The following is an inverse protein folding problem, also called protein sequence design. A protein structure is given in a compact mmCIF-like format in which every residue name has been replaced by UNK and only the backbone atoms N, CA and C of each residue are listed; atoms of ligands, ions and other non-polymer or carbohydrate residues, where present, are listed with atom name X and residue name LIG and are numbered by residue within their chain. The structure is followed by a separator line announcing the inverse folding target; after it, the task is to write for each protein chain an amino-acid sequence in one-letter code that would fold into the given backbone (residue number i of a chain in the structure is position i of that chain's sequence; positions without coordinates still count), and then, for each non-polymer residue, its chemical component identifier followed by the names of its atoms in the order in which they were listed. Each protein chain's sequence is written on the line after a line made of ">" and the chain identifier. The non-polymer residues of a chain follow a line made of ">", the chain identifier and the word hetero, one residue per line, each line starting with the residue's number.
data_IF_562449501104
#
_entry.id   IF_562449501104
#
_cell.length_a   1.000
_cell.length_b   1.000
_cell.length_c   1.000
_cell.angle_alpha   90.00
_cell.angle_beta   90.00
_cell.angle_gamma   90.00
#
_symmetry.space_group_name_H-M   'P 1'
#
loop_
_entity.id
_entity.type
_entity.pdbx_description
1 polymer ?
#
# COMPACT_ATOMS: atom_id res chain seq x y z
N UNK A 1 -18.40 12.24 -20.51
CA UNK A 1 -17.47 11.37 -19.91
C UNK A 1 -18.46 10.76 -18.37
N UNK A 2 -18.67 9.52 -18.50
CA UNK A 2 -20.03 9.25 -17.24
C UNK A 2 -18.56 9.49 -16.17
N UNK A 3 -19.17 9.34 -14.87
CA UNK A 3 -18.65 9.59 -13.62
C UNK A 3 -17.55 8.37 -13.43
N UNK A 4 -18.20 7.03 -13.95
CA UNK A 4 -17.57 5.68 -13.83
C UNK A 4 -16.61 5.77 -14.77
N UNK A 5 -16.56 6.20 -16.48
CA UNK A 5 -15.10 6.22 -16.63
C UNK A 5 -13.84 7.21 -16.26
N UNK A 6 -14.25 8.51 -15.68
CA UNK A 6 -13.14 8.75 -15.26
C UNK A 6 -12.85 8.09 -13.49
N UNK A 7 -13.56 7.07 -13.54
CA UNK A 7 -12.87 6.32 -12.15
C UNK A 7 -12.41 4.73 -12.88
N UNK A 8 -12.95 4.72 -13.78
CA UNK A 8 -11.90 3.63 -14.71
C UNK A 8 -10.54 4.02 -14.92
N UNK A 9 -10.56 5.29 -15.42
CA UNK A 9 -9.08 5.74 -15.84
C UNK A 9 -8.40 5.88 -14.83
N UNK A 10 -9.03 6.31 -13.51
CA UNK A 10 -8.27 6.38 -12.32
C UNK A 10 -7.76 5.01 -11.32
N UNK A 11 -8.40 4.22 -11.65
CA UNK A 11 -8.14 2.84 -11.66
C UNK A 11 -7.11 1.92 -12.42
N UNK A 12 -6.96 2.47 -13.58
CA UNK A 12 -5.81 1.68 -14.49
C UNK A 12 -4.35 2.56 -14.28
N UNK A 13 -4.68 3.93 -14.02
CA UNK A 13 -3.12 4.52 -13.88
C UNK A 13 -2.55 4.11 -12.65
N UNK A 14 -3.60 4.18 -11.29
CA UNK A 14 -3.10 3.13 -10.22
C UNK A 14 -2.19 1.85 -10.19
N UNK A 15 -3.03 1.44 -11.20
CA UNK A 15 -2.59 -0.56 -11.35
C UNK A 15 -1.38 -0.31 -12.28
N UNK A 16 -1.12 0.49 -13.48
CA UNK A 16 0.11 0.87 -13.82
C UNK A 16 1.45 1.53 -13.15
N UNK A 17 0.96 2.38 -12.29
CA UNK A 17 2.13 2.93 -11.30
C UNK A 17 2.49 1.87 -10.27
N UNK A 18 1.38 1.04 -9.62
CA UNK A 18 1.65 -0.32 -9.01
C UNK A 18 2.88 -1.08 -9.68
N UNK A 19 2.13 -1.69 -10.84
CA UNK A 19 3.27 -2.98 -11.74
C UNK A 19 4.61 -2.13 -11.60
N UNK A 20 4.55 -1.17 -11.98
CA UNK A 20 6.13 -0.68 -12.49
C UNK A 20 7.02 -0.63 -11.34
N UNK A 21 6.10 0.22 -9.85
CA UNK A 21 7.23 0.05 -8.99
C UNK A 21 7.46 -1.31 -8.35
N UNK A 22 6.61 -2.64 -8.93
CA UNK A 22 6.90 -3.63 -8.47
C UNK A 22 8.30 -4.34 -9.32
N UNK A 23 8.25 -4.02 -10.59
CA UNK A 23 9.02 -4.15 -11.50
C UNK A 23 10.15 -3.70 -11.37
N UNK A 24 10.50 -2.80 -10.15
CA UNK A 24 11.70 -1.82 -10.15
C UNK A 24 12.26 -2.43 -8.82
N UNK A 25 11.18 -3.14 -7.83
CA UNK A 25 11.79 -3.13 -6.64
C UNK A 25 12.96 -4.06 -6.11
N UNK A 26 13.29 -5.10 -6.82
CA UNK A 26 14.22 -5.71 -6.71
C UNK A 26 13.81 -6.96 -5.49
N UNK A 27 15.02 -8.51 -5.05
CA UNK A 27 14.76 -8.78 -4.24
C UNK A 27 14.32 -8.58 -2.68
N UNK A 28 13.74 -9.36 -1.97
CA UNK A 28 13.31 -8.94 -0.65
C UNK A 28 14.47 -8.91 0.20
N UNK A 29 14.45 -7.67 1.05
CA UNK A 29 15.73 -7.76 1.76
C UNK A 29 15.53 -8.37 2.97
N UNK A 30 16.26 -8.70 3.75
CA UNK A 30 15.88 -9.32 5.82
C UNK A 30 15.23 -7.91 6.38
N UNK A 31 14.37 -8.00 7.11
CA UNK A 31 13.51 -7.79 7.87
C UNK A 31 14.80 -7.06 9.18
N UNK A 32 15.54 -7.23 9.16
CA UNK A 32 16.69 -6.82 10.00
C UNK A 32 18.20 -6.49 9.41
N UNK A 33 17.78 -6.38 8.11
CA UNK A 33 19.02 -5.25 6.95
C UNK A 33 17.70 -4.89 6.29
N UNK A 34 17.08 -4.67 6.25
CA UNK A 34 15.93 -3.68 5.20
C UNK A 34 16.07 -2.15 5.35
N UNK A 35 16.42 -2.09 4.43
CA UNK A 35 16.86 -0.61 3.89
C UNK A 35 15.07 -0.08 3.60
N UNK A 36 14.78 0.99 3.74
CA UNK A 36 13.43 1.55 3.32
C UNK A 36 13.59 1.73 2.02
N UNK A 37 13.03 1.21 0.93
CA UNK A 37 13.25 1.18 -0.96
C UNK A 37 12.96 2.77 -1.06
N UNK A 38 13.32 2.81 -2.07
CA UNK A 38 13.19 4.09 -3.16
C UNK A 38 12.53 4.03 -4.21
N UNK A 39 11.07 4.58 -4.75
CA UNK A 39 10.17 4.88 -3.83
C UNK A 39 9.85 3.93 -2.04
N UNK A 40 9.13 4.89 -1.71
CA UNK A 40 9.13 4.03 -0.32
C UNK A 40 7.56 3.40 -0.87
N UNK A 41 7.46 2.16 0.17
CA UNK A 41 6.72 1.38 -0.40
C UNK A 41 5.72 0.68 0.81
N UNK A 42 4.34 1.16 0.99
CA UNK A 42 3.76 1.85 -0.44
C UNK A 42 3.93 3.53 -0.28
N UNK A 43 3.95 3.80 -1.61
CA UNK A 43 3.72 5.22 -2.15
C UNK A 43 3.12 6.18 -1.46
N UNK A 44 3.81 7.18 -0.84
CA UNK A 44 3.13 8.09 -0.19
C UNK A 44 2.06 8.92 -0.27
N UNK A 45 1.71 8.46 -1.89
CA UNK A 45 0.07 9.26 -1.80
C UNK A 45 -1.14 8.00 -2.48
N UNK A 46 -0.13 6.93 -2.02
CA UNK A 46 -1.03 5.13 -1.64
C UNK A 46 -2.49 5.79 -0.98
N UNK A 47 -3.96 5.74 -2.07
CA UNK A 47 -4.98 5.90 -1.59
C UNK A 47 -5.49 4.73 0.15
N UNK A 48 -4.84 3.74 0.43
CA UNK A 48 -4.68 3.14 1.41
C UNK A 48 -4.00 3.92 2.76
N UNK A 49 -3.59 4.85 2.76
CA UNK A 49 -2.19 5.59 3.53
C UNK A 49 -3.41 6.91 4.07
N UNK A 50 -3.78 7.04 3.09
CA UNK A 50 -4.89 8.37 2.92
C UNK A 50 -6.47 7.91 4.00
N UNK A 51 -6.66 6.47 3.39
CA UNK A 51 -8.02 6.04 4.45
C UNK A 51 -7.62 5.78 5.92
N UNK A 52 -6.39 4.88 6.30
CA UNK A 52 -5.89 4.43 7.64
C UNK A 52 -5.96 5.78 8.13
N UNK A 53 -5.37 7.22 7.83
CA UNK A 53 -5.35 8.38 8.23
C UNK A 53 -6.13 8.92 8.94
N UNK A 54 -6.83 9.09 7.87
CA UNK A 54 -8.47 9.83 7.68
C UNK A 54 -9.17 9.27 9.43
N UNK A 55 -8.52 7.36 9.18
CA UNK A 55 -9.47 6.65 10.35
C UNK A 55 -8.52 7.43 11.74
N UNK A 56 -7.37 7.27 11.49
CA UNK A 56 -6.90 7.40 12.63
C UNK A 56 -6.97 9.09 13.43
N UNK A 57 -7.34 10.25 12.63
CA UNK A 57 -7.79 11.61 12.40
C UNK A 57 -9.42 11.90 13.39
N UNK A 58 -10.06 10.62 12.79
CA UNK A 58 -11.75 10.14 13.49
C UNK A 58 -11.21 10.33 15.16
N UNK A 59 -10.22 9.04 15.42
CA UNK A 59 -10.37 8.58 16.67
C UNK A 59 -9.64 8.97 17.82
N UNK A 60 -9.01 9.46 17.68
CA UNK A 60 -8.09 10.96 18.02
C UNK A 60 -8.86 11.28 19.25
N UNK A 61 -9.93 12.19 19.15
CA UNK A 61 -10.45 12.60 20.12
C UNK A 61 -11.33 11.43 21.31
N UNK A 62 -10.99 9.95 20.98
CA UNK A 62 -12.09 9.36 21.74
C UNK A 62 -11.34 8.44 22.51
N UNK A 63 -10.33 7.99 21.68
CA UNK A 63 -8.67 6.78 22.24
C UNK A 63 -7.61 7.62 22.47
N UNK A 64 -7.16 8.93 22.31
CA UNK A 64 -5.88 9.55 22.86
C UNK A 64 -5.02 8.97 21.60
N UNK A 65 -3.80 9.90 21.51
CA UNK A 65 -2.47 10.08 20.32
C UNK A 65 -2.19 8.77 20.60
N UNK A 66 -1.86 7.65 21.76
CA UNK A 66 -1.12 6.51 21.87
C UNK A 66 -1.94 5.43 21.09
N UNK A 67 -2.94 5.80 21.55
CA UNK A 67 -3.83 4.16 21.06
C UNK A 67 -4.07 4.44 19.86
N UNK A 68 -4.24 5.55 19.07
CA UNK A 68 -4.67 6.13 17.66
C UNK A 68 -3.13 5.71 16.52
N UNK A 69 -2.29 5.84 17.13
CA UNK A 69 -0.84 5.59 16.54
C UNK A 69 -0.51 4.16 16.23
N UNK A 70 -0.93 3.19 17.84
CA UNK A 70 -0.28 1.90 17.76
C UNK A 70 -1.51 1.26 16.74
N UNK A 71 -3.08 1.60 16.47
CA UNK A 71 -3.89 1.17 15.74
C UNK A 71 -3.37 1.70 14.50
N UNK A 72 -3.05 2.84 14.02
CA UNK A 72 -2.40 3.58 12.80
C UNK A 72 -1.34 2.06 12.15
N UNK A 73 -0.67 1.86 13.10
CA UNK A 73 0.84 0.73 12.79
C UNK A 73 -0.16 -0.15 12.38
N UNK A 74 -0.61 -0.79 12.92
CA UNK A 74 -1.18 -2.00 13.10
C UNK A 74 -1.80 -2.20 11.83
N UNK A 75 -2.33 -1.71 11.28
CA UNK A 75 -3.41 -1.88 10.02
C UNK A 75 -2.33 -1.54 9.21
N UNK A 76 -1.67 -0.98 9.03
CA UNK A 76 -0.40 -0.24 7.96
C UNK A 76 0.13 -1.58 7.98
N UNK A 77 0.80 -2.32 9.51
CA UNK A 77 1.31 -3.61 9.11
C UNK A 77 0.54 -5.26 8.39
N UNK A 78 -0.83 -5.02 8.74
CA UNK A 78 -0.99 -6.14 8.02
C UNK A 78 -1.32 -5.67 6.37
N UNK A 79 -2.20 -4.41 5.93
CA UNK A 79 -2.32 -4.29 4.75
C UNK A 79 -0.83 -4.30 3.79
N UNK A 80 0.56 -4.30 4.57
CA UNK A 80 1.86 -4.50 3.71
C UNK A 80 2.02 -6.24 3.69
N UNK A 81 0.98 -6.99 4.87
CA UNK A 81 1.41 -8.24 4.62
C UNK A 81 0.64 -8.87 3.23
N UNK A 82 -0.64 -8.46 3.02
CA UNK A 82 -1.69 -8.81 1.96
C UNK A 82 -1.04 -8.96 0.71
N UNK A 83 -0.60 -7.75 0.99
CA UNK A 83 -0.19 -6.94 -0.84
C UNK A 83 1.24 -8.02 -1.01
N UNK A 84 2.14 -8.32 0.43
CA UNK A 84 3.34 -9.34 0.34
C UNK A 84 2.50 -10.74 -0.43
N UNK A 85 1.42 -10.78 0.18
CA UNK A 85 1.31 -12.60 -0.03
C UNK A 85 0.24 -12.66 -1.58
N UNK A 86 -0.24 -11.17 -1.77
CA UNK A 86 -0.99 -11.16 -3.34
C UNK A 86 0.14 -11.21 -4.03
N UNK A 87 1.72 -10.36 -3.58
CA UNK A 87 2.88 -10.79 -4.92
C UNK A 87 3.16 -11.74 -5.26
N UNK A 88 3.62 -12.30 -4.05
CA UNK A 88 4.16 -13.79 -3.83
C UNK A 88 3.44 -14.87 -4.36
N UNK A 89 1.96 -14.95 -4.64
CA UNK A 89 1.02 -15.57 -5.12
C UNK A 89 1.31 -15.47 -6.86
N UNK A 90 1.43 -14.14 -7.58
CA UNK A 90 1.22 -13.89 -8.99
C UNK A 90 2.38 -13.95 -8.87
N UNK A 91 4.03 -13.86 -8.37
CA UNK A 91 5.20 -14.35 -8.73
C UNK A 91 5.34 -16.31 -8.99
N UNK A 92 5.17 -17.12 -8.08
CA UNK A 92 4.35 -18.04 -7.88
C UNK A 92 3.85 -19.12 -9.46
N UNK A 93 2.94 -18.05 -9.76
CA UNK A 93 2.50 -18.23 -11.09
C UNK A 93 2.86 -17.85 -12.40
N UNK A 94 3.53 -17.50 -12.23
CA UNK A 94 4.72 -16.53 -13.09
C UNK A 94 3.61 -15.85 -14.12
N UNK A 95 2.81 -14.63 -13.78
CA UNK A 95 1.97 -13.77 -13.84
C UNK A 95 3.06 -12.49 -13.57
N UNK A 96 3.88 -12.44 -14.64
CA UNK A 96 4.67 -10.91 -15.14
C UNK A 96 3.84 -10.06 -14.32
N UNK A 97 3.89 -8.85 -14.06
CA UNK A 97 2.75 -8.23 -14.36
C UNK A 97 2.95 -7.01 -15.31
N UNK A 98 2.26 -7.33 -16.58
CA UNK A 98 1.90 -6.75 -17.34
C UNK A 98 1.77 -5.47 -17.54
#
# INVERSE_FOLDING_TARGET
>A
MSNSDAEQELWNAAWVHVSEQDRQRGPWVSPRRGEMPEPPWPATDNPVLRALLDQARRNLQVDGVEAVLIHLATHSWFEGGIEGYDRGQRDARGELAD
#
